data_IF_065983586773
#
_entry.id   IF_065983586773
#
_cell.length_a   1.000
_cell.length_b   1.000
_cell.length_c   1.000
_cell.angle_alpha   90.00
_cell.angle_beta   90.00
_cell.angle_gamma   90.00
#
_symmetry.space_group_name_H-M   'P 1'
#
loop_
_entity.id
_entity.type
_entity.pdbx_description
1 polymer ?
#
# COMPACT_ATOMS: atom_id res chain seq x y z
N UNK A 1 6.33 -8.07 -0.94
CA UNK A 1 5.26 -8.22 0.20
C UNK A 1 4.63 -9.42 0.22
N UNK A 2 5.25 -10.36 1.30
CA UNK A 2 4.35 -11.94 1.38
C UNK A 2 4.13 -12.20 2.68
N UNK A 3 2.53 -12.08 2.78
CA UNK A 3 1.81 -12.49 3.87
C UNK A 3 1.72 -14.05 4.12
N UNK A 4 1.00 -14.82 2.40
CA UNK A 4 0.76 -16.12 2.79
C UNK A 4 1.28 -16.79 1.42
N UNK A 5 2.86 -16.36 1.01
CA UNK A 5 3.14 -17.26 -0.52
C UNK A 5 2.77 -15.93 -1.25
N UNK A 6 1.81 -15.38 -1.62
CA UNK A 6 2.05 -14.47 -2.40
C UNK A 6 3.37 -13.35 -2.81
N UNK A 7 3.71 -13.38 -3.64
CA UNK A 7 5.03 -12.61 -3.65
C UNK A 7 4.87 -11.25 -4.55
N UNK A 8 4.21 -10.15 -4.08
CA UNK A 8 4.14 -8.77 -5.09
C UNK A 8 5.27 -8.75 -4.60
N UNK A 9 5.72 -8.25 -5.79
CA UNK A 9 6.86 -7.27 -5.72
C UNK A 9 6.85 -5.76 -6.04
N UNK A 10 7.54 -5.02 -6.00
CA UNK A 10 7.59 -3.41 -5.93
C UNK A 10 7.38 -3.01 -7.19
N UNK A 11 7.30 -3.99 -8.83
CA UNK A 11 6.67 -3.23 -9.70
C UNK A 11 5.20 -3.16 -9.94
N UNK A 12 4.98 -4.65 -9.22
CA UNK A 12 3.66 -4.56 -9.54
C UNK A 12 2.69 -3.55 -8.65
N UNK A 13 3.83 -3.13 -7.25
CA UNK A 13 2.87 -1.95 -6.60
C UNK A 13 3.03 -0.40 -7.39
N UNK A 14 3.95 -0.31 -8.03
CA UNK A 14 4.08 0.96 -8.55
C UNK A 14 3.85 0.95 -9.89
N UNK A 15 3.04 0.16 -10.94
CA UNK A 15 2.69 -0.22 -11.87
C UNK A 15 1.04 0.29 -11.56
N UNK A 16 0.67 -0.55 -10.59
CA UNK A 16 -0.87 -0.83 -10.63
C UNK A 16 -1.24 0.84 -9.74
N UNK A 17 -0.36 0.91 -9.29
CA UNK A 17 -0.88 2.67 -8.45
C UNK A 17 -0.52 3.74 -9.71
N UNK A 18 0.20 3.64 -10.57
CA UNK A 18 -0.18 4.82 -11.79
C UNK A 18 -1.01 4.80 -12.74
N UNK A 19 -1.58 3.10 -12.90
CA UNK A 19 -2.43 3.02 -13.45
C UNK A 19 -4.04 3.44 -12.96
N UNK A 20 -3.98 3.01 -12.04
CA UNK A 20 -5.06 3.44 -11.11
C UNK A 20 -5.18 4.62 -10.77
N UNK A 21 -4.28 5.46 -10.39
CA UNK A 21 -4.13 7.08 -10.23
C UNK A 21 -4.47 7.62 -11.62
N UNK A 22 -4.08 7.34 -12.66
CA UNK A 22 -4.51 8.15 -14.13
C UNK A 22 -5.55 8.16 -14.00
N UNK A 23 -6.24 6.60 -13.84
CA UNK A 23 -7.58 6.52 -13.98
C UNK A 23 -8.46 7.29 -12.84
N UNK A 24 -8.38 7.99 -12.15
CA UNK A 24 -8.58 8.93 -10.57
C UNK A 24 -8.74 10.09 -10.94
N UNK A 25 -7.66 10.45 -12.13
CA UNK A 25 -7.49 11.71 -11.80
C UNK A 25 -6.32 12.31 -11.22
N UNK A 26 -5.58 11.05 -10.54
CA UNK A 26 -4.81 11.73 -9.07
C UNK A 26 -3.30 11.66 -9.69
N UNK A 27 -2.29 11.61 -8.47
CA UNK A 27 -1.22 11.19 -8.74
C UNK A 27 -0.74 11.12 -7.26
N UNK A 28 0.26 9.61 -6.96
CA UNK A 28 0.59 9.54 -5.90
C UNK A 28 2.57 10.13 -5.82
N UNK A 29 2.26 10.17 -4.50
CA UNK A 29 3.46 11.40 -4.14
C UNK A 29 4.45 10.14 -3.69
N UNK A 30 4.25 9.34 -2.70
CA UNK A 30 4.64 8.12 -2.02
C UNK A 30 3.80 7.23 -1.61
N UNK A 31 4.24 6.08 -1.37
CA UNK A 31 3.42 5.34 -0.88
C UNK A 31 4.75 4.00 0.32
N UNK A 32 3.75 3.25 1.14
CA UNK A 32 4.68 2.14 1.55
C UNK A 32 3.20 1.40 1.77
N UNK A 33 3.50 -0.44 1.96
CA UNK A 33 3.15 -1.14 1.97
C UNK A 33 3.23 -2.36 2.93
N UNK A 34 2.47 -2.59 3.55
CA UNK A 34 3.12 -4.02 4.79
C UNK A 34 1.53 -4.83 5.05
N UNK A 35 2.09 -6.01 5.86
CA UNK A 35 1.06 -7.30 5.92
C UNK A 35 0.38 -6.62 7.42
N UNK A 36 -0.90 -7.12 7.52
CA UNK A 36 -1.87 -7.45 8.45
C UNK A 36 -1.62 -9.10 8.13
N UNK A 37 -1.35 -9.65 9.46
CA UNK A 37 -1.35 -11.23 9.75
C UNK A 37 -2.42 -11.74 10.25
N UNK A 38 -3.05 -12.79 10.28
CA UNK A 38 -3.95 -13.64 10.27
C UNK A 38 -3.98 -13.40 12.09
N UNK A 39 -5.33 -13.35 12.82
CA UNK A 39 -5.47 -13.40 14.51
C UNK A 39 -6.82 -13.96 14.32
N UNK A 40 -7.09 -15.31 14.86
CA UNK A 40 -7.69 -16.24 15.31
C UNK A 40 -8.30 -16.38 13.81
N UNK A 41 -9.93 -15.61 13.77
CA UNK A 41 -10.86 -16.26 12.40
C UNK A 41 -10.68 -14.83 11.37
N UNK A 42 -9.69 -14.25 11.34
CA UNK A 42 -9.48 -13.11 10.62
C UNK A 42 -8.64 -13.37 9.85
N UNK A 43 -8.85 -13.17 8.90
CA UNK A 43 -7.88 -13.32 7.52
C UNK A 43 -6.48 -11.81 7.13
N UNK A 44 -5.64 -12.62 6.85
CA UNK A 44 -4.37 -11.38 6.72
C UNK A 44 -5.15 -10.63 5.18
N UNK A 45 -4.71 -9.14 4.92
CA UNK A 45 -3.81 -8.74 3.65
C UNK A 45 -3.56 -7.76 3.99
N UNK A 46 -2.98 -6.83 2.56
CA UNK A 46 -1.91 -6.23 2.69
C UNK A 46 -3.14 -4.61 3.10
N UNK A 47 -1.72 -4.00 4.15
CA UNK A 47 -2.53 -2.01 4.21
C UNK A 47 -1.31 -1.42 3.49
N UNK A 48 -1.97 -0.27 3.06
CA UNK A 48 -1.22 0.38 2.03
C UNK A 48 -1.55 1.87 2.85
N UNK A 49 -0.59 2.76 2.88
CA UNK A 49 -0.30 4.37 3.08
C UNK A 49 -0.09 5.11 2.52
N UNK A 50 -0.56 5.52 0.99
CA UNK A 50 -0.85 6.84 0.31
C UNK A 50 -0.68 8.15 0.40
N UNK A 51 0.31 8.41 -0.21
CA UNK A 51 0.11 10.10 0.04
C UNK A 51 -0.28 11.03 -1.32
N UNK A 52 -1.04 11.34 -1.84
CA UNK A 52 -1.43 11.93 -3.14
C UNK A 52 -1.39 13.00 -2.98
N UNK A 53 -0.84 13.79 -4.35
CA UNK A 53 -1.22 15.35 -4.55
C UNK A 53 -2.73 15.69 -4.38
N UNK A 54 -3.45 15.44 -4.84
CA UNK A 54 -4.34 15.15 -4.45
C UNK A 54 -5.62 13.87 -4.57
N UNK A 55 -6.01 13.93 -3.45
CA UNK A 55 -6.72 12.64 -2.74
C UNK A 55 -7.71 12.42 -3.84
N UNK A 56 -7.88 10.72 -4.52
CA UNK A 56 -9.32 10.59 -4.98
C UNK A 56 -10.60 10.98 -4.57
N UNK A 57 -11.32 11.35 -5.59
CA UNK A 57 -12.85 11.51 -5.17
C UNK A 57 -13.37 10.50 -4.33
N UNK A 58 -13.34 8.83 -5.03
CA UNK A 58 -13.52 7.85 -4.29
C UNK A 58 -12.54 7.10 -3.83
N UNK A 59 -12.30 7.14 -2.84
CA UNK A 59 -11.22 6.67 -2.11
C UNK A 59 -12.18 4.90 -2.30
N UNK A 60 -13.02 4.44 -1.86
CA UNK A 60 -13.53 2.87 -1.95
C UNK A 60 -13.20 2.56 -3.41
N UNK A 61 -13.50 3.28 -4.37
CA UNK A 61 -13.69 2.58 -6.03
C UNK A 61 -11.82 2.50 -5.82
N UNK A 62 -11.18 3.74 -5.75
CA UNK A 62 -9.76 3.67 -5.96
C UNK A 62 -9.03 1.98 -5.19
N UNK A 63 -9.66 2.11 -4.31
CA UNK A 63 -8.97 1.07 -3.22
C UNK A 63 -9.35 -0.59 -4.21
N UNK A 64 -10.60 -0.57 -4.62
CA UNK A 64 -11.08 -1.67 -5.29
C UNK A 64 -10.33 -2.03 -6.32
N UNK A 65 -10.58 -0.80 -7.24
CA UNK A 65 -9.72 -0.77 -8.34
C UNK A 65 -8.06 -1.15 -8.67
N UNK A 66 -7.44 -0.87 -7.33
CA UNK A 66 -5.81 -1.27 -6.99
C UNK A 66 -5.65 -2.85 -6.76
N UNK A 67 -7.04 -3.22 -5.64
CA UNK A 67 -6.74 -4.25 -5.62
C UNK A 67 -6.93 -5.29 -7.00
N UNK A 68 -7.85 -5.13 -7.52
CA UNK A 68 -8.17 -5.97 -8.73
C UNK A 68 -6.71 -5.66 -9.73
N UNK A 69 -6.21 -4.74 -9.90
CA UNK A 69 -5.31 -4.21 -10.70
C UNK A 69 -3.64 -5.32 -10.35
N UNK A 70 -3.47 -4.97 -8.86
CA UNK A 70 -2.65 -5.91 -8.67
C UNK A 70 -3.00 -7.90 -8.77
N UNK A 71 -4.11 -7.93 -9.01
CA UNK A 71 -4.48 -9.65 -8.90
C UNK A 71 -4.13 -9.61 -10.66
N UNK A 72 -4.71 -8.51 -11.77
CA UNK A 72 -4.31 -9.01 -12.95
C UNK A 72 -2.43 -8.63 -12.84
N UNK A 73 -2.30 -8.39 -12.32
CA UNK A 73 -0.79 -7.94 -12.45
C UNK A 73 -0.13 -9.39 -11.92
N UNK A 74 -0.01 -9.68 -10.17
CA UNK A 74 0.38 -11.08 -10.04
C UNK A 74 -0.61 -12.19 -9.71
N UNK A 75 -0.39 -13.18 -10.48
CA UNK A 75 -0.72 -14.31 -9.85
C UNK A 75 -1.27 -15.06 -9.25
N UNK A 76 -0.04 -14.92 -8.36
CA UNK A 76 0.13 -15.32 -7.01
C UNK A 76 -1.01 -14.39 -5.99
N UNK A 77 -0.89 -13.07 -5.94
CA UNK A 77 -1.85 -12.57 -5.23
C UNK A 77 -3.27 -12.73 -5.57
N UNK A 78 -3.38 -13.01 -6.97
CA UNK A 78 -4.79 -13.16 -7.64
C UNK A 78 -5.03 -14.52 -6.88
N UNK A 79 -4.00 -15.50 -7.07
CA UNK A 79 -4.87 -17.34 -6.05
C UNK A 79 -5.06 -16.68 -4.62
N UNK A 80 -4.22 -15.95 -3.51
CA UNK A 80 -4.47 -15.55 -2.55
C UNK A 80 -6.00 -14.99 -2.37
N UNK A 81 -5.61 -14.13 -3.10
CA UNK A 81 -7.61 -13.30 -2.79
C UNK A 81 -8.73 -13.96 -3.33
N UNK A 82 -8.34 -14.97 -4.78
CA UNK A 82 -9.74 -15.87 -4.63
C UNK A 82 -10.61 -16.25 -3.78
N UNK A 83 -11.80 -15.33 -4.04
CA UNK A 83 -13.42 -15.70 -3.21
C UNK A 83 -12.87 -15.57 -1.29
N UNK A 84 -11.80 -14.37 -1.55
CA UNK A 84 -11.38 -14.11 0.45
C UNK A 84 -10.81 -14.97 0.96
N UNK A 85 -10.44 -16.01 0.14
CA UNK A 85 -10.10 -17.36 1.18
C UNK A 85 -8.96 -17.46 1.81
N UNK A 86 -7.73 -16.55 1.45
CA UNK A 86 -6.89 -16.72 2.14
C UNK A 86 -6.30 -14.69 2.41
N UNK A 87 -6.49 -14.31 1.85
CA UNK A 87 -6.43 -13.05 1.92
C UNK A 87 -7.61 -11.88 1.99
N UNK A 88 -7.67 -10.85 2.57
CA UNK A 88 -9.04 -10.07 2.29
C UNK A 88 -8.15 -9.00 1.27
N UNK A 89 -9.33 -8.28 0.66
CA UNK A 89 -8.79 -7.20 -0.20
C UNK A 89 -8.15 -5.62 0.51
N UNK A 90 -6.76 -5.23 -0.19
CA UNK A 90 -6.25 -4.46 0.57
C UNK A 90 -6.91 -3.10 1.41
N UNK A 91 -6.12 -2.92 2.63
CA UNK A 91 -6.87 -1.71 2.88
C UNK A 91 -5.97 -0.36 3.18
N UNK A 92 -6.53 0.77 2.48
CA UNK A 92 -5.78 1.81 2.04
C UNK A 92 -5.85 3.18 2.70
N UNK A 93 -5.37 3.25 3.67
CA UNK A 93 -5.28 5.14 4.20
C UNK A 93 -4.61 6.31 3.33
N UNK A 94 -5.25 7.43 2.96
CA UNK A 94 -4.90 8.39 2.48
C UNK A 94 -4.01 9.50 3.34
N UNK A 95 -2.44 9.29 3.28
CA UNK A 95 -1.66 10.04 3.92
C UNK A 95 -2.02 11.01 3.97
N UNK A 96 -1.64 12.01 4.75
CA UNK A 96 -1.53 13.84 5.18
C UNK A 96 -0.77 14.21 4.16
N UNK A 97 -0.51 15.37 4.06
CA UNK A 97 0.12 16.17 2.83
C UNK A 97 1.57 16.17 3.93
N UNK A 98 2.63 15.93 3.46
CA UNK A 98 3.95 15.78 3.32
C UNK A 98 4.00 14.46 4.85
N UNK A 99 3.24 13.83 5.19
CA UNK A 99 3.66 12.95 5.87
C UNK A 99 4.87 12.06 5.62
N UNK A 100 5.17 11.80 4.18
CA UNK A 100 6.28 10.73 4.05
C UNK A 100 7.94 12.05 4.16
N UNK A 101 7.48 13.35 3.73
CA UNK A 101 8.78 14.18 4.17
C UNK A 101 8.87 14.23 5.80
N UNK A 102 7.77 14.81 6.58
CA UNK A 102 8.38 14.36 7.72
C UNK A 102 8.76 13.24 8.18
N UNK A 103 8.51 11.96 7.92
CA UNK A 103 9.20 10.38 8.26
C UNK A 103 10.46 10.82 7.90
N UNK A 104 11.12 11.01 7.14
CA UNK A 104 12.22 11.23 6.65
C UNK A 104 13.32 12.22 7.29
N UNK A 105 12.63 13.36 7.53
CA UNK A 105 13.12 14.67 8.69
C UNK A 105 13.38 14.02 9.97
N UNK A 106 12.67 13.47 10.54
CA UNK A 106 12.30 12.55 11.75
C UNK A 106 13.61 11.69 12.12
N UNK A 107 14.27 11.00 10.48
CA UNK A 107 14.49 9.45 10.70
C UNK A 107 16.29 10.74 9.87
N UNK A 108 16.32 11.90 10.19
CA UNK A 108 17.57 12.61 9.83
C UNK A 108 17.70 11.59 8.36
N UNK A 109 17.21 11.77 7.41
CA UNK A 109 17.42 11.21 6.14
C UNK A 109 16.77 12.24 4.75
N UNK A 110 16.69 12.97 5.35
CA UNK A 110 16.90 14.52 4.27
C UNK A 110 17.48 14.44 3.54
N UNK A 111 17.92 14.61 2.12
CA UNK A 111 19.00 14.96 1.51
C UNK A 111 19.95 13.48 0.95
N UNK A 112 19.85 12.75 1.74
CA UNK A 112 20.16 11.10 1.27
C UNK A 112 19.55 10.12 0.39
N UNK A 113 19.66 9.05 0.06
CA UNK A 113 18.51 7.96 -0.62
C UNK A 113 18.43 7.06 0.40
N UNK A 114 18.22 7.52 1.21
CA UNK A 114 16.97 7.14 2.52
C UNK A 114 15.43 7.23 2.04
N UNK A 115 15.19 6.66 1.08
CA UNK A 115 13.87 6.63 0.86
C UNK A 115 12.88 5.29 1.75
N UNK A 116 11.90 5.48 2.18
CA UNK A 116 10.71 4.68 2.73
C UNK A 116 10.76 3.13 2.01
N UNK A 117 10.78 2.04 2.39
CA UNK A 117 10.12 1.18 1.85
C UNK A 117 9.12 0.64 1.31
N UNK A 118 8.89 0.73 0.03
CA UNK A 118 7.46 0.73 -0.73
C UNK A 118 6.79 -0.62 -0.25
N UNK A 119 7.39 -1.94 0.19
CA UNK A 119 7.07 -2.87 0.32
C UNK A 119 7.57 -3.90 1.29
N UNK A 120 7.55 -4.46 2.40
CA UNK A 120 7.76 -4.65 3.53
C UNK A 120 6.76 -6.00 4.08
N UNK A 121 7.87 -7.00 4.75
CA UNK A 121 7.30 -8.41 5.31
C UNK A 121 7.13 -7.78 6.81
N UNK A 122 7.60 -6.51 7.42
CA UNK A 122 6.73 -6.00 8.46
C UNK A 122 6.04 -4.98 8.64
N UNK A 123 5.39 -5.07 9.99
CA UNK A 123 4.53 -3.77 9.62
C UNK A 123 5.33 -2.46 10.96
N UNK A 124 6.72 -2.45 10.60
CA UNK A 124 7.33 -1.21 11.35
C UNK A 124 7.32 -0.06 10.81
N UNK A 125 7.33 0.01 9.52
CA UNK A 125 7.18 1.31 8.64
C UNK A 125 5.03 1.62 8.03
N UNK A 126 4.61 0.94 8.25
CA UNK A 126 3.19 1.26 8.32
C UNK A 126 2.52 1.48 9.64
N UNK A 127 3.00 1.16 10.92
CA UNK A 127 2.68 1.59 11.65
C UNK A 127 3.10 2.57 12.50
N UNK A 128 4.53 3.04 12.30
CA UNK A 128 4.71 4.29 12.52
C UNK A 128 4.72 5.77 11.50
N UNK A 129 3.97 5.21 10.14
CA UNK A 129 3.32 6.64 9.22
C UNK A 129 1.65 6.31 9.73
N UNK A 130 0.96 4.97 10.05
CA UNK A 130 -0.04 5.40 10.86
C UNK A 130 -0.52 6.74 11.74
N UNK A 131 0.35 5.95 12.77
CA UNK A 131 0.77 6.94 13.93
C UNK A 131 1.20 8.75 13.69
N UNK A 132 2.08 8.77 12.73
CA UNK A 132 1.60 10.15 12.25
C UNK A 132 0.89 10.65 11.11
N UNK A 133 0.08 9.90 10.84
CA UNK A 133 -0.57 10.33 10.28
C UNK A 133 -2.09 10.77 10.73
N UNK A 134 -2.34 10.91 11.91
CA UNK A 134 -3.69 11.09 12.50
C UNK A 134 -3.17 12.89 12.47
#
# INVERSE_FOLDING_TARGET
>A
INVFGEELVIENAETALAEVSKAHQTSVIDFTAGPVFMDGKKKGKHEWIVEFKSPPKDIDQFMSDLDKRLQELNSDYEAKRYKNMTLDSLEMHVGRENLFHDWLKDRNKLGGQNKIPRLSNSREFVEVLLEMNR
#
